data_IF_060699222585
#
_entry.id   IF_060699222585
#
_cell.length_a   1.000
_cell.length_b   1.000
_cell.length_c   1.000
_cell.angle_alpha   90.00
_cell.angle_beta   90.00
_cell.angle_gamma   90.00
#
_symmetry.space_group_name_H-M   'P 1'
#
loop_
_entity.id
_entity.type
_entity.pdbx_description
1 polymer ?
#
# COMPACT_ATOMS: atom_id res chain seq x y z
N UNK A 1 42.77 -24.66 -21.24
CA UNK A 1 42.03 -24.42 -20.38
C UNK A 1 41.35 -22.99 -20.12
N UNK A 2 41.12 -22.15 -20.99
CA UNK A 2 39.77 -22.47 -21.94
C UNK A 2 38.59 -22.47 -22.13
N UNK A 3 37.80 -21.87 -21.82
CA UNK A 3 36.23 -21.39 -21.22
C UNK A 3 35.24 -22.33 -21.74
N UNK A 4 34.59 -22.31 -21.35
CA UNK A 4 33.47 -23.41 -21.82
C UNK A 4 32.18 -22.32 -22.36
N UNK A 5 32.56 -21.86 -23.30
CA UNK A 5 31.37 -20.94 -24.52
C UNK A 5 30.76 -21.85 -25.13
N UNK A 6 29.51 -22.43 -24.75
CA UNK A 6 28.65 -23.28 -25.23
C UNK A 6 27.32 -23.04 -25.81
N UNK A 7 27.73 -22.02 -27.05
CA UNK A 7 27.08 -21.76 -28.23
C UNK A 7 25.63 -22.71 -28.78
N UNK A 8 24.93 -22.22 -29.41
CA UNK A 8 23.74 -22.66 -29.85
C UNK A 8 23.31 -22.28 -31.38
N UNK A 9 22.79 -23.09 -32.34
CA UNK A 9 21.60 -23.89 -32.05
C UNK A 9 22.02 -24.76 -33.31
N UNK A 10 21.27 -25.78 -34.33
CA UNK A 10 20.05 -25.48 -34.86
C UNK A 10 18.84 -25.70 -34.87
N UNK A 11 17.48 -25.40 -35.27
CA UNK A 11 17.53 -25.84 -36.65
C UNK A 11 16.64 -27.35 -37.26
N UNK A 12 15.84 -27.70 -38.05
CA UNK A 12 14.68 -26.51 -39.15
C UNK A 12 13.25 -27.11 -38.74
N UNK A 13 12.18 -26.79 -39.68
CA UNK A 13 11.74 -25.92 -40.70
C UNK A 13 10.09 -25.84 -40.88
N UNK A 14 10.13 -25.57 -42.25
CA UNK A 14 8.55 -25.70 -42.37
C UNK A 14 7.48 -24.08 -41.67
N UNK A 15 7.57 -23.30 -42.27
CA UNK A 15 6.76 -22.26 -43.20
C UNK A 15 5.50 -22.43 -43.70
N UNK A 16 4.27 -21.63 -43.85
CA UNK A 16 3.64 -20.68 -44.57
C UNK A 16 4.05 -19.86 -44.83
N UNK A 17 4.42 -18.94 -45.61
CA UNK A 17 4.51 -17.51 -45.98
C UNK A 17 3.09 -17.15 -46.87
N UNK A 18 2.21 -15.89 -46.54
CA UNK A 18 1.49 -15.27 -47.40
C UNK A 18 0.98 -13.76 -47.04
N UNK A 19 1.29 -12.97 -47.68
CA UNK A 19 0.49 -11.67 -47.62
C UNK A 19 0.11 -11.49 -49.25
N UNK A 20 -1.40 -10.67 -49.67
CA UNK A 20 -1.06 -9.54 -49.36
C UNK A 20 -2.73 -9.03 -49.43
N UNK A 21 -3.09 -7.51 -50.04
CA UNK A 21 -4.54 -6.76 -49.46
C UNK A 21 -5.02 -6.23 -51.12
N UNK A 22 -5.85 -5.25 -50.63
CA UNK A 22 -7.26 -4.90 -50.15
C UNK A 22 -8.10 -5.26 -51.10
N UNK A 23 -9.28 -4.52 -51.49
CA UNK A 23 -9.67 -2.74 -51.83
C UNK A 23 -10.81 -2.34 -51.98
N UNK A 24 -11.75 -2.20 -50.79
CA UNK A 24 -12.96 -1.09 -51.11
C UNK A 24 -13.42 -0.32 -49.78
N UNK A 25 -13.29 0.92 -49.71
CA UNK A 25 -14.25 1.82 -50.33
C UNK A 25 -15.84 1.81 -49.24
N UNK A 26 -15.95 2.73 -49.16
CA UNK A 26 -16.46 4.29 -49.80
C UNK A 26 -16.31 5.11 -48.26
N UNK A 27 -15.84 6.45 -48.79
CA UNK A 27 -16.34 7.86 -48.43
C UNK A 27 -17.05 8.34 -46.68
N UNK A 28 -17.23 9.39 -46.34
CA UNK A 28 -16.70 10.72 -46.91
C UNK A 28 -16.93 11.84 -45.30
N UNK A 29 -16.35 12.64 -45.24
CA UNK A 29 -16.47 13.50 -43.75
C UNK A 29 -16.20 14.54 -43.63
N UNK A 30 -15.53 15.59 -44.40
CA UNK A 30 -15.12 17.33 -43.93
C UNK A 30 -14.70 17.97 -42.92
N UNK A 31 -13.79 18.15 -42.77
CA UNK A 31 -13.72 19.09 -41.67
C UNK A 31 -14.47 20.40 -42.04
N UNK A 32 -14.85 20.96 -40.85
CA UNK A 32 -15.42 22.47 -40.42
C UNK A 32 -14.70 23.37 -39.37
N UNK A 33 -14.62 24.14 -39.39
CA UNK A 33 -13.66 25.38 -38.68
C UNK A 33 -14.59 26.45 -38.21
N UNK A 34 -14.67 26.55 -36.23
CA UNK A 34 -15.25 28.01 -36.21
C UNK A 34 -16.41 28.51 -36.18
N UNK A 35 -17.14 29.15 -35.18
CA UNK A 35 -17.49 30.47 -34.85
C UNK A 35 -17.37 30.55 -33.60
N UNK A 36 -17.54 32.19 -33.75
CA UNK A 36 -17.05 32.33 -32.32
C UNK A 36 -18.56 33.49 -31.85
N UNK A 37 -18.79 33.15 -30.59
CA UNK A 37 -19.52 33.61 -29.51
C UNK A 37 -19.51 34.61 -28.33
N UNK A 38 -18.99 35.81 -27.85
CA UNK A 38 -18.61 35.91 -26.07
C UNK A 38 -19.42 37.18 -26.08
N UNK A 39 -20.46 36.91 -24.60
CA UNK A 39 -20.50 37.36 -23.55
C UNK A 39 -21.11 36.67 -22.73
N UNK A 40 -20.58 36.60 -21.59
CA UNK A 40 -20.35 37.84 -20.55
C UNK A 40 -21.79 38.09 -20.24
N UNK A 41 -22.57 37.85 -18.71
CA UNK A 41 -21.72 37.25 -17.47
C UNK A 41 -22.57 36.66 -16.60
N UNK A 42 -22.89 35.62 -15.85
CA UNK A 42 -23.41 35.77 -14.30
C UNK A 42 -22.82 34.67 -13.45
N UNK A 43 -22.08 35.16 -11.74
CA UNK A 43 -21.60 33.78 -11.00
C UNK A 43 -22.62 32.74 -10.85
N UNK A 44 -22.54 31.87 -10.76
CA UNK A 44 -23.02 30.98 -9.57
C UNK A 44 -21.29 29.58 -9.46
N UNK A 45 -20.82 29.14 -9.17
CA UNK A 45 -19.82 27.72 -9.06
C UNK A 45 -20.28 27.02 -8.13
N UNK A 46 -21.42 26.52 -8.22
CA UNK A 46 -22.04 25.13 -7.35
C UNK A 46 -21.01 23.90 -7.46
N UNK A 47 -20.18 24.33 -6.95
CA UNK A 47 -19.19 23.28 -6.49
C UNK A 47 -19.48 21.74 -6.01
N UNK A 48 -20.23 21.18 -6.76
CA UNK A 48 -20.18 19.85 -7.07
C UNK A 48 -19.32 19.01 -7.81
N UNK A 49 -18.39 18.97 -7.22
CA UNK A 49 -16.99 17.78 -7.36
C UNK A 49 -17.73 16.72 -7.54
N UNK A 50 -18.15 16.03 -8.63
CA UNK A 50 -18.48 14.46 -8.95
C UNK A 50 -17.49 13.66 -8.19
N UNK A 51 -17.55 13.63 -6.68
CA UNK A 51 -17.53 12.32 -6.45
C UNK A 51 -17.07 11.14 -7.08
N UNK A 52 -16.14 10.91 -7.30
CA UNK A 52 -16.05 9.45 -8.56
C UNK A 52 -16.73 8.28 -7.73
N UNK A 53 -17.56 7.40 -8.53
CA UNK A 53 -18.27 6.28 -8.13
C UNK A 53 -17.49 5.56 -6.70
N UNK A 54 -18.12 5.77 -5.88
CA UNK A 54 -16.65 5.11 -4.57
C UNK A 54 -17.11 5.43 -3.41
N UNK A 55 -17.03 5.06 -2.48
CA UNK A 55 -17.25 4.89 -1.08
C UNK A 55 -16.56 5.79 -0.57
N UNK A 56 -17.61 7.16 0.37
CA UNK A 56 -17.64 8.07 1.33
C UNK A 56 -16.48 7.90 2.47
N UNK A 57 -15.83 8.76 2.76
CA UNK A 57 -14.57 8.37 3.60
C UNK A 57 -15.77 7.49 5.04
N UNK A 58 -16.28 8.20 5.69
CA UNK A 58 -17.51 7.26 6.87
C UNK A 58 -17.90 6.10 5.88
N UNK A 59 -18.02 5.51 4.90
CA UNK A 59 -18.13 4.21 4.05
C UNK A 59 -16.66 3.43 4.20
N UNK A 60 -15.80 4.08 3.92
CA UNK A 60 -14.47 3.36 3.69
C UNK A 60 -14.08 2.88 5.39
N UNK A 61 -14.23 4.16 6.26
CA UNK A 61 -14.10 3.63 8.14
C UNK A 61 -15.05 2.31 8.30
N UNK A 62 -16.27 2.67 8.03
CA UNK A 62 -17.37 1.32 8.60
C UNK A 62 -16.76 0.08 7.58
N UNK A 63 -16.30 -0.03 6.56
CA UNK A 63 -15.96 -0.90 5.79
C UNK A 63 -14.41 -1.46 6.31
N UNK A 64 -13.63 -0.74 7.09
CA UNK A 64 -12.17 -1.27 7.66
C UNK A 64 -12.44 -1.99 9.26
N UNK A 65 -13.35 -1.42 9.85
CA UNK A 65 -13.82 -1.59 11.50
C UNK A 65 -14.53 -3.12 11.04
N UNK A 66 -15.44 -3.10 10.23
CA UNK A 66 -16.02 -4.54 9.93
C UNK A 66 -15.21 -5.57 9.41
N UNK A 67 -13.94 -5.03 8.64
CA UNK A 67 -12.88 -6.66 8.67
C UNK A 67 -12.12 -6.39 9.89
N UNK A 68 -11.73 -5.52 10.33
CA UNK A 68 -11.28 -5.47 11.57
C UNK A 68 -11.99 -6.37 12.73
N UNK A 69 -12.77 -6.06 12.96
CA UNK A 69 -13.81 -7.11 14.33
C UNK A 69 -13.83 -8.30 13.72
N UNK A 70 -13.49 -8.79 12.26
CA UNK A 70 -13.56 -10.34 12.05
C UNK A 70 -12.82 -10.61 12.02
N UNK A 71 -11.56 -10.02 12.06
CA UNK A 71 -9.89 -10.62 12.14
C UNK A 71 -9.96 -10.31 13.75
N UNK A 72 -10.11 -10.11 14.23
CA UNK A 72 -10.31 -9.87 15.68
C UNK A 72 -11.33 -10.80 16.20
N UNK A 73 -12.28 -11.38 15.89
CA UNK A 73 -13.18 -12.37 15.77
C UNK A 73 -12.38 -14.01 15.00
N UNK A 74 -10.83 -13.94 14.73
CA UNK A 74 -10.47 -14.94 14.10
C UNK A 74 -10.25 -15.25 12.90
N UNK A 75 -11.28 -14.05 11.65
CA UNK A 75 -11.75 -14.59 10.11
C UNK A 75 -10.37 -14.68 9.58
N UNK A 76 -9.42 -15.14 8.44
CA UNK A 76 -8.77 -15.04 7.68
C UNK A 76 -8.69 -13.00 7.11
N UNK A 77 -8.29 -12.62 6.67
CA UNK A 77 -8.16 -11.47 6.01
C UNK A 77 -8.62 -11.54 4.65
N UNK A 78 -8.85 -12.36 3.99
CA UNK A 78 -9.38 -12.73 2.57
C UNK A 78 -10.89 -13.37 2.79
N UNK A 79 -11.10 -13.89 3.80
CA UNK A 79 -12.78 -13.93 3.83
C UNK A 79 -13.83 -12.80 4.89
N UNK A 80 -13.02 -12.11 5.59
CA UNK A 80 -13.64 -10.65 5.88
C UNK A 80 -13.64 -9.62 4.72
N UNK A 81 -12.44 -9.69 4.24
CA UNK A 81 -12.50 -8.88 3.01
C UNK A 81 -13.42 -9.20 1.81
N UNK A 82 -13.89 -10.55 1.16
CA UNK A 82 -14.75 -10.68 0.73
C UNK A 82 -16.58 -10.72 1.31
N UNK A 83 -16.52 -10.36 2.65
CA UNK A 83 -17.75 -10.52 2.81
C UNK A 83 -18.24 -9.16 2.86
N UNK A 84 -17.17 -8.33 2.87
CA UNK A 84 -17.31 -6.54 2.99
C UNK A 84 -17.20 -6.34 1.71
N UNK A 85 -16.95 -7.10 0.31
CA UNK A 85 -16.93 -6.49 -0.73
C UNK A 85 -15.92 -5.63 -1.62
N UNK A 86 -14.58 -5.92 -0.77
CA UNK A 86 -13.56 -4.90 -1.11
C UNK A 86 -12.30 -6.25 -1.52
N UNK A 87 -11.32 -5.89 -1.94
CA UNK A 87 -9.83 -6.64 -2.17
C UNK A 87 -9.25 -6.17 -1.08
N UNK A 88 -8.29 -6.98 -0.80
CA UNK A 88 -7.01 -7.14 0.07
C UNK A 88 -6.44 -5.84 0.09
N UNK A 89 -5.75 -5.66 -1.17
CA UNK A 89 -4.87 -4.34 -1.95
C UNK A 89 -5.65 -3.17 -1.66
N UNK A 90 -7.31 -2.96 -1.49
CA UNK A 90 -8.05 -1.56 -1.27
C UNK A 90 -7.85 -1.85 0.58
N UNK A 91 -8.03 -2.82 1.47
CA UNK A 91 -7.90 -2.76 2.54
C UNK A 91 -6.62 -2.29 2.94
N UNK A 92 -5.24 -2.55 2.40
CA UNK A 92 -4.60 -2.08 3.03
C UNK A 92 -3.85 -0.67 2.63
N UNK A 93 -4.89 -0.22 1.28
CA UNK A 93 -4.45 0.88 0.92
C UNK A 93 -5.55 2.09 1.63
N UNK A 94 -6.57 1.69 2.36
CA UNK A 94 -7.31 2.31 3.06
C UNK A 94 -7.19 2.38 4.83
N UNK A 95 -6.38 1.26 5.24
CA UNK A 95 -6.09 1.47 6.35
C UNK A 95 -4.37 2.25 6.44
N UNK A 96 -3.93 2.36 5.57
CA UNK A 96 -2.75 3.04 5.64
C UNK A 96 -3.05 4.68 4.74
N UNK A 97 -4.10 5.06 4.43
CA UNK A 97 -4.95 6.37 4.26
C UNK A 97 -5.55 6.55 5.53
N UNK A 98 -6.11 5.92 6.62
CA UNK A 98 -6.69 6.15 7.67
C UNK A 98 -6.13 6.36 8.86
N UNK A 99 -4.20 5.35 9.22
CA UNK A 99 -3.85 5.50 9.43
C UNK A 99 -2.30 7.11 9.13
N UNK A 100 -2.60 8.13 8.16
CA UNK A 100 -1.98 8.97 8.31
C UNK A 100 -2.70 9.97 9.23
N UNK A 101 -2.42 11.08 9.77
CA UNK A 101 -3.26 11.73 10.37
C UNK A 101 -3.50 12.93 9.43
N UNK A 102 -5.12 12.62 9.33
CA UNK A 102 -6.13 13.77 8.95
C UNK A 102 -6.08 15.04 9.72
N UNK A 103 -5.28 15.72 8.98
CA UNK A 103 -5.12 17.32 10.35
C UNK A 103 -6.51 18.24 10.66
N UNK A 104 -7.24 17.31 10.78
CA UNK A 104 -8.48 17.71 10.90
C UNK A 104 -9.14 17.52 12.56
N UNK A 105 -8.61 16.01 12.97
CA UNK A 105 -8.82 15.21 14.47
C UNK A 105 -7.53 15.78 15.41
N UNK A 106 -7.39 16.50 16.23
CA UNK A 106 -6.24 16.44 17.64
C UNK A 106 -6.13 15.89 18.12
N UNK A 107 -5.21 14.81 18.28
CA UNK A 107 -4.32 15.11 19.54
C UNK A 107 -3.35 16.09 19.36
N UNK A 108 -2.34 16.51 20.17
CA UNK A 108 -1.38 17.64 19.71
C UNK A 108 -0.98 17.07 18.83
N UNK A 109 -0.49 18.31 17.35
CA UNK A 109 0.21 17.47 16.21
C UNK A 109 2.03 17.60 16.72
N UNK A 110 2.19 16.59 17.35
CA UNK A 110 3.78 16.32 17.56
C UNK A 110 4.01 16.28 15.76
N UNK A 111 5.31 16.88 15.86
CA UNK A 111 6.03 16.34 14.16
C UNK A 111 6.25 15.63 13.85
N UNK A 112 6.54 15.46 13.34
CA UNK A 112 7.23 14.08 12.28
C UNK A 112 8.42 13.67 13.30
N UNK A 113 9.23 14.73 13.17
CA UNK A 113 10.44 14.97 14.13
C UNK A 113 10.48 14.49 15.97
N UNK A 114 8.82 14.91 16.08
CA UNK A 114 8.68 14.34 17.58
C UNK A 114 8.53 13.16 18.29
N UNK A 115 8.02 12.34 16.36
CA UNK A 115 7.58 10.82 16.84
C UNK A 115 8.22 10.10 16.77
N UNK A 116 9.72 10.79 15.80
CA UNK A 116 10.99 10.22 15.48
C UNK A 116 11.27 10.17 16.92
N UNK A 117 11.57 11.13 17.52
CA UNK A 117 12.49 11.39 19.11
C UNK A 117 11.66 10.51 19.89
N UNK A 118 10.63 10.27 19.86
CA UNK A 118 9.74 8.94 21.23
C UNK A 118 10.46 7.81 20.28
N UNK A 119 10.15 7.34 19.36
CA UNK A 119 10.71 6.17 18.73
C UNK A 119 12.12 5.94 19.21
N UNK A 120 12.89 7.10 19.35
CA UNK A 120 14.28 6.97 19.23
C UNK A 120 14.51 6.43 21.08
N UNK A 121 13.58 7.16 21.89
CA UNK A 121 14.00 7.04 23.29
C UNK A 121 13.56 5.69 23.58
N UNK A 122 12.10 5.28 22.69
CA UNK A 122 11.42 3.90 22.97
C UNK A 122 12.84 3.01 22.77
N UNK A 123 13.49 2.86 21.67
CA UNK A 123 14.52 2.04 21.35
C UNK A 123 16.10 2.19 22.58
N UNK A 124 16.09 2.85 23.24
CA UNK A 124 17.28 3.24 24.29
C UNK A 124 16.72 2.56 25.38
N UNK A 125 15.28 3.02 25.79
CA UNK A 125 14.72 2.17 26.91
C UNK A 125 14.73 0.81 27.03
N UNK A 126 14.18 0.23 25.44
CA UNK A 126 14.52 -1.09 25.09
C UNK A 126 16.08 -2.03 25.39
N UNK A 127 17.16 -0.69 24.89
CA UNK A 127 18.36 -0.93 25.33
C UNK A 127 18.85 -1.67 26.32
N UNK A 128 18.03 -0.50 26.99
CA UNK A 128 19.14 -0.37 28.49
C UNK A 128 18.02 -1.64 29.66
N UNK A 129 16.77 -1.77 29.16
CA UNK A 129 16.00 -2.98 30.02
C UNK A 129 16.50 -4.44 29.45
N UNK A 130 16.94 -4.70 28.33
CA UNK A 130 17.74 -5.56 28.09
C UNK A 130 18.82 -5.83 28.26
N UNK A 131 19.62 -4.90 28.42
CA UNK A 131 20.77 -5.12 29.44
C UNK A 131 21.19 -5.07 30.96
N UNK A 132 20.07 -4.70 31.75
CA UNK A 132 19.65 -4.66 32.87
C UNK A 132 18.90 -5.96 32.97
N UNK A 133 18.37 -6.23 32.37
CA UNK A 133 17.52 -7.73 32.17
C UNK A 133 18.85 -9.12 32.48
N UNK A 134 20.02 -8.93 31.20
CA UNK A 134 20.72 -9.53 31.17
C UNK A 134 21.94 -9.72 32.12
N UNK A 135 22.50 -8.43 32.96
CA UNK A 135 23.32 -8.06 33.89
C UNK A 135 22.32 -8.95 35.15
N UNK A 136 21.21 -8.72 35.46
CA UNK A 136 20.47 -9.24 36.57
C UNK A 136 20.31 -10.76 36.73
N UNK A 137 19.96 -11.44 34.86
CA UNK A 137 20.45 -12.85 34.93
C UNK A 137 21.58 -13.18 35.09
N UNK A 138 22.88 -12.51 34.64
CA UNK A 138 23.95 -13.22 35.33
C UNK A 138 24.54 -13.27 36.44
N UNK A 139 24.04 -11.75 36.95
CA UNK A 139 24.43 -12.11 38.67
C UNK A 139 23.54 -13.25 39.41
N UNK A 140 22.09 -13.60 39.06
CA UNK A 140 21.56 -14.75 39.23
C UNK A 140 22.36 -16.40 39.02
N UNK A 141 22.46 -16.20 38.20
CA UNK A 141 23.24 -17.56 37.50
C UNK A 141 24.55 -17.42 38.11
N UNK A 142 25.28 -16.33 38.23
CA UNK A 142 26.60 -16.72 39.01
C UNK A 142 26.53 -16.92 40.67
N UNK A 143 24.90 -16.52 41.35
CA UNK A 143 24.97 -16.61 42.57
C UNK A 143 24.24 -18.27 42.55
N UNK A 144 23.45 -19.13 41.71
CA UNK A 144 22.81 -20.29 41.74
C UNK A 144 24.50 -21.22 41.29
N UNK A 145 25.29 -20.66 40.71
CA UNK A 145 25.96 -21.76 40.37
C UNK A 145 27.05 -21.58 41.85
N UNK A 146 27.25 -20.75 42.71
CA UNK A 146 27.57 -20.61 43.84
C UNK A 146 27.54 -21.20 44.72
N UNK A 147 25.76 -21.49 44.47
CA UNK A 147 25.19 -22.43 45.94
C UNK A 147 25.32 -23.86 45.13
N UNK A 148 25.54 -24.32 44.22
CA UNK A 148 25.90 -25.34 43.34
C UNK A 148 27.24 -26.05 43.71
N UNK A 149 27.79 -24.94 44.05
CA UNK A 149 29.60 -25.61 43.98
C UNK A 149 30.06 -25.31 42.78
N UNK A 150 29.37 -24.76 41.46
CA UNK A 150 29.55 -24.75 39.92
C UNK A 150 30.49 -23.50 39.78
N UNK A 151 31.63 -23.41 40.58
CA UNK A 151 32.46 -22.13 40.00
C UNK A 151 33.29 -22.43 39.00
#
# INVERSE_FOLDING_TARGET
MADEEIQAPPGVTAMVEATPNPPAAQKTGLRTKATTGAKVRTSLPRSVKASSRGHSGQDKLKKIGQIETQLAAGATLKDAVKSVGISDQTYYQWKKAAAQPNAETAPVPTSIDDEFAEFIQLEDENRRLRKQLSDKLRAENAELRKRLGLN
#
